data_IF_029969485428
#
_entry.id   IF_029969485428
#
_cell.length_a   1.000
_cell.length_b   1.000
_cell.length_c   1.000
_cell.angle_alpha   90.00
_cell.angle_beta   90.00
_cell.angle_gamma   90.00
#
_symmetry.space_group_name_H-M   'P 1'
#
loop_
_entity.id
_entity.type
_entity.pdbx_description
1 polymer ?
#
# COMPACT_ATOMS: atom_id res chain seq x y z
N UNK A 1 -21.02 2.74 16.19
CA UNK A 1 -20.95 1.72 15.96
C UNK A 1 -21.54 0.70 16.96
N UNK A 2 -22.33 -0.69 16.31
CA UNK A 2 -22.88 -1.36 16.90
C UNK A 2 -22.43 -2.55 17.60
N UNK A 3 -22.34 -2.40 19.28
CA UNK A 3 -21.42 -3.95 18.95
C UNK A 3 -22.11 -4.86 18.60
N UNK A 4 -21.23 -5.69 17.52
CA UNK A 4 -21.08 -7.15 17.45
C UNK A 4 -21.18 -7.92 18.47
N UNK A 5 -22.66 -8.96 19.36
CA UNK A 5 -22.71 -9.97 20.34
C UNK A 5 -22.83 -10.90 19.21
N UNK A 6 -22.53 -12.01 19.32
CA UNK A 6 -22.69 -13.55 19.02
C UNK A 6 -24.35 -13.78 19.83
N UNK A 7 -24.88 -13.84 18.91
CA UNK A 7 -26.25 -14.84 20.03
C UNK A 7 -26.42 -16.11 20.30
N UNK A 8 -26.88 -16.58 21.16
CA UNK A 8 -26.77 -17.67 21.79
C UNK A 8 -26.60 -18.83 20.66
N UNK A 9 -27.10 -19.19 20.14
CA UNK A 9 -27.51 -20.09 18.36
C UNK A 9 -26.09 -19.62 17.75
N UNK A 10 -25.63 -19.04 17.79
CA UNK A 10 -24.02 -18.27 16.88
C UNK A 10 -23.45 -18.95 17.83
N UNK A 11 -23.44 -18.40 19.54
CA UNK A 11 -22.54 -19.18 20.31
C UNK A 11 -22.26 -20.79 20.03
N UNK A 12 -23.27 -21.24 20.41
CA UNK A 12 -23.64 -22.99 20.32
C UNK A 12 -23.09 -23.38 18.76
N UNK A 13 -22.71 -22.35 17.35
CA UNK A 13 -22.73 -23.32 16.89
C UNK A 13 -21.34 -23.06 16.66
N UNK A 14 -20.56 -21.75 17.03
CA UNK A 14 -19.18 -22.21 17.33
C UNK A 14 -18.61 -22.92 18.38
N UNK A 15 -19.33 -23.47 19.46
CA UNK A 15 -18.86 -24.01 20.31
C UNK A 15 -18.63 -25.87 19.49
N UNK A 16 -20.09 -25.81 18.99
CA UNK A 16 -19.82 -27.26 17.86
C UNK A 16 -18.59 -27.40 17.09
N UNK A 17 -18.67 -25.98 16.05
CA UNK A 17 -17.37 -26.54 14.95
C UNK A 17 -16.10 -26.51 16.40
N UNK A 18 -15.69 -25.90 17.42
CA UNK A 18 -14.32 -26.22 18.47
C UNK A 18 -14.61 -27.75 18.43
N UNK A 19 -15.95 -28.34 18.77
CA UNK A 19 -15.77 -29.84 19.49
C UNK A 19 -15.42 -30.44 17.90
N UNK A 20 -15.85 -30.25 17.09
CA UNK A 20 -15.53 -31.01 15.40
C UNK A 20 -14.73 -30.62 14.57
N UNK A 21 -13.64 -29.68 15.67
CA UNK A 21 -12.44 -29.94 15.24
C UNK A 21 -12.16 -28.58 13.89
N UNK A 22 -12.61 -28.15 13.39
CA UNK A 22 -13.41 -26.86 12.44
C UNK A 22 -12.33 -26.32 12.73
N UNK A 23 -12.07 -25.09 11.72
CA UNK A 23 -10.28 -24.06 11.89
C UNK A 23 -11.42 -22.82 11.68
N UNK A 24 -12.58 -22.71 10.74
CA UNK A 24 -13.58 -21.88 10.34
C UNK A 24 -14.91 -21.68 10.32
N UNK A 25 -16.00 -20.95 10.52
CA UNK A 25 -17.46 -21.40 9.81
C UNK A 25 -17.75 -20.12 9.79
N UNK A 26 -18.76 -20.32 8.98
CA UNK A 26 -19.38 -19.14 8.14
C UNK A 26 -20.76 -18.55 8.82
N UNK A 27 -21.22 -17.80 9.32
CA UNK A 27 -22.68 -17.75 10.01
C UNK A 27 -22.94 -16.29 9.18
N UNK A 28 -24.60 -16.68 8.30
CA UNK A 28 -24.65 -14.99 7.61
C UNK A 28 -23.56 -14.50 6.98
N UNK A 29 -23.50 -13.20 7.13
CA UNK A 29 -22.09 -12.29 6.68
C UNK A 29 -20.97 -12.58 8.04
N UNK A 30 -20.95 -13.15 8.88
CA UNK A 30 -19.90 -13.16 9.72
C UNK A 30 -18.85 -14.61 9.29
N UNK A 31 -17.41 -14.60 9.31
CA UNK A 31 -16.89 -15.47 9.05
C UNK A 31 -16.03 -15.43 10.56
N UNK A 32 -16.17 -16.90 11.40
CA UNK A 32 -15.21 -17.34 12.28
C UNK A 32 -14.16 -17.88 12.16
N UNK A 33 -13.00 -17.29 12.13
CA UNK A 33 -11.50 -18.27 12.47
C UNK A 33 -11.36 -18.62 13.53
N UNK A 34 -11.16 -19.91 13.93
CA UNK A 34 -10.91 -20.46 14.94
C UNK A 34 -9.64 -21.03 15.06
N UNK A 35 -8.56 -20.53 15.95
CA UNK A 35 -7.10 -20.27 16.49
C UNK A 35 -7.39 -21.34 18.28
N UNK A 36 -7.55 -22.29 18.11
CA UNK A 36 -7.10 -22.76 19.63
C UNK A 36 -8.78 -22.21 20.22
N UNK A 37 -8.08 -21.57 21.30
CA UNK A 37 -8.99 -21.23 22.43
C UNK A 37 -9.46 -19.83 21.49
N UNK A 38 -8.63 -18.96 21.01
CA UNK A 38 -8.86 -17.20 20.32
C UNK A 38 -9.75 -17.63 19.37
N UNK A 39 -10.67 -16.51 19.26
CA UNK A 39 -11.47 -16.78 17.94
C UNK A 39 -11.51 -15.41 17.15
N UNK A 40 -11.07 -15.45 15.93
CA UNK A 40 -11.62 -13.59 15.12
C UNK A 40 -12.67 -14.09 14.21
N UNK A 41 -13.78 -12.91 14.69
CA UNK A 41 -14.69 -12.67 13.54
C UNK A 41 -14.79 -11.50 12.88
N UNK A 42 -14.65 -12.10 11.38
CA UNK A 42 -13.98 -10.85 10.32
C UNK A 42 -15.73 -11.16 9.71
N UNK A 43 -16.07 -9.65 8.71
CA UNK A 43 -17.39 -9.76 7.83
C UNK A 43 -16.97 -10.39 7.17
N UNK A 44 -17.55 -11.78 6.26
CA UNK A 44 -17.02 -12.45 5.02
C UNK A 44 -17.23 -12.07 3.99
N UNK A 45 -17.91 -10.83 3.63
CA UNK A 45 -17.68 -10.02 2.13
C UNK A 45 -16.59 -9.12 2.50
N UNK A 46 -16.04 -8.13 3.58
CA UNK A 46 -15.24 -7.29 3.59
C UNK A 46 -13.74 -7.51 4.19
N UNK A 47 -14.06 -8.85 4.64
CA UNK A 47 -12.48 -9.43 5.39
C UNK A 47 -12.09 -8.65 6.76
N UNK A 48 -13.14 -7.37 6.93
CA UNK A 48 -12.24 -6.83 8.19
C UNK A 48 -12.47 -7.41 9.68
N UNK A 49 -11.56 -7.60 10.74
CA UNK A 49 -11.74 -8.31 11.72
C UNK A 49 -12.80 -7.19 12.46
N UNK A 50 -13.58 -7.53 12.38
CA UNK A 50 -14.62 -7.40 13.54
C UNK A 50 -14.52 -7.33 15.17
N UNK A 51 -14.25 -8.71 15.73
CA UNK A 51 -13.80 -8.52 16.85
C UNK A 51 -12.70 -10.33 17.15
N UNK A 52 -12.29 -9.97 18.62
CA UNK A 52 -11.53 -11.06 19.00
C UNK A 52 -12.04 -11.86 19.90
N UNK A 53 -12.03 -12.64 20.41
CA UNK A 53 -12.97 -13.55 21.38
C UNK A 53 -12.06 -14.81 21.51
N UNK A 54 -12.21 -14.84 23.25
CA UNK A 54 -11.05 -16.13 23.65
C UNK A 54 -12.25 -16.86 24.53
N UNK A 55 -11.63 -18.51 24.07
CA UNK A 55 -13.62 -19.24 24.70
C UNK A 55 -12.07 -19.92 26.12
N UNK A 56 -13.32 -19.01 27.03
CA UNK A 56 -12.58 -19.94 28.63
C UNK A 56 -13.09 -21.33 28.60
N UNK A 57 -12.20 -22.70 28.20
CA UNK A 57 -12.49 -23.90 28.15
C UNK A 57 -13.24 -24.55 29.62
N UNK A 58 -12.47 -23.60 30.80
CA UNK A 58 -12.74 -24.39 31.72
C UNK A 58 -14.28 -24.38 32.08
N UNK A 59 -14.93 -22.87 31.71
CA UNK A 59 -16.27 -23.06 32.19
C UNK A 59 -17.18 -22.77 30.49
N UNK A 60 -16.80 -22.62 29.80
CA UNK A 60 -17.31 -22.25 28.01
C UNK A 60 -17.69 -21.22 27.46
N UNK A 61 -17.30 -20.31 28.37
CA UNK A 61 -17.83 -19.21 28.27
C UNK A 61 -16.70 -18.02 27.44
N UNK A 62 -17.45 -17.59 26.35
CA UNK A 62 -16.68 -16.25 25.78
C UNK A 62 -16.41 -15.12 26.62
N UNK A 63 -14.95 -14.55 26.77
CA UNK A 63 -14.13 -13.40 26.91
C UNK A 63 -14.03 -12.57 25.90
N UNK A 64 -14.67 -11.07 25.49
CA UNK A 64 -14.14 -10.20 24.74
C UNK A 64 -12.93 -9.64 25.06
N UNK A 65 -11.77 -9.95 24.32
CA UNK A 65 -10.84 -9.01 24.28
C UNK A 65 -11.22 -7.34 24.05
N UNK A 66 -10.74 -6.68 24.70
CA UNK A 66 -10.68 -5.56 24.39
C UNK A 66 -9.73 -5.42 23.72
N UNK A 67 -9.72 -4.82 22.24
CA UNK A 67 -8.63 -4.85 21.42
C UNK A 67 -7.52 -4.46 21.80
N UNK A 68 -6.65 -4.53 22.97
CA UNK A 68 -5.11 -4.34 22.77
C UNK A 68 -4.98 -3.62 21.99
N UNK A 69 -4.46 -2.34 21.47
CA UNK A 69 -3.46 -1.51 20.36
C UNK A 69 -2.64 -2.48 20.15
N UNK A 70 -2.44 -4.02 19.16
CA UNK A 70 -1.30 -4.27 19.12
C UNK A 70 -0.33 -3.23 18.60
N UNK A 71 0.26 -2.89 19.42
CA UNK A 71 1.81 -2.47 18.93
C UNK A 71 2.16 -2.93 17.13
N UNK A 72 1.82 -1.93 16.45
CA UNK A 72 1.97 -2.44 15.22
C UNK A 72 3.10 -2.55 15.01
N UNK A 73 3.59 -4.12 14.69
CA UNK A 73 4.78 -4.29 14.41
C UNK A 73 5.25 -3.87 13.03
N UNK A 74 5.94 -3.09 13.64
CA UNK A 74 6.66 -1.72 12.47
C UNK A 74 7.13 -2.78 11.13
N UNK A 75 6.13 -3.17 10.50
CA UNK A 75 6.57 -4.07 9.52
C UNK A 75 6.89 -2.94 8.07
N UNK A 76 8.20 -2.92 7.15
CA UNK A 76 8.34 -2.65 6.42
C UNK A 76 7.35 -3.02 5.35
N UNK A 77 7.08 -1.56 4.80
CA UNK A 77 5.85 -1.44 3.42
C UNK A 77 6.09 -2.69 2.52
N UNK A 78 5.06 -3.33 1.94
CA UNK A 78 5.15 -4.74 1.00
C UNK A 78 5.27 -3.62 -0.52
N UNK A 79 5.72 -4.12 -1.62
CA UNK A 79 5.30 -3.83 -3.06
C UNK A 79 4.29 -4.47 -3.21
N UNK A 80 3.54 -3.19 -4.74
CA UNK A 80 2.66 -3.82 -5.32
C UNK A 80 2.47 -4.76 -6.41
N UNK A 81 1.77 -5.48 -6.96
CA UNK A 81 1.88 -5.47 -8.09
C UNK A 81 1.79 -4.64 -9.13
N UNK A 82 2.93 -3.96 -10.34
CA UNK A 82 2.33 -3.49 -11.23
C UNK A 82 1.28 -2.82 -11.68
N UNK A 83 0.83 -4.25 -12.87
CA UNK A 83 -0.08 -3.76 -13.77
C UNK A 83 -1.50 -3.70 -12.95
N UNK A 84 -1.94 -4.11 -11.77
CA UNK A 84 -2.84 -4.36 -10.97
C UNK A 84 -2.65 -2.98 -10.63
N UNK A 85 -1.52 -2.14 -9.83
CA UNK A 85 -1.85 -0.94 -9.56
C UNK A 85 -1.98 0.69 -10.27
N UNK A 86 -1.32 0.02 -11.82
CA UNK A 86 -1.56 1.24 -13.03
C UNK A 86 -3.36 0.99 -13.44
N UNK A 87 -3.84 -0.18 -13.24
CA UNK A 87 -5.42 -0.50 -13.56
C UNK A 87 -6.49 0.55 -12.50
N UNK A 88 -5.67 0.16 -11.31
CA UNK A 88 -6.41 0.90 -9.88
C UNK A 88 -6.37 2.35 -10.12
N UNK A 89 -5.13 2.57 -10.43
CA UNK A 89 -4.47 4.12 -10.50
C UNK A 89 -5.58 5.02 -11.48
N UNK A 90 -5.59 4.59 -12.52
CA UNK A 90 -6.16 4.91 -14.04
C UNK A 90 -7.77 4.97 -13.99
N UNK A 91 -8.10 4.09 -13.32
CA UNK A 91 -9.85 3.75 -12.51
C UNK A 91 -10.04 5.30 -11.70
N UNK A 92 -9.01 5.64 -10.68
CA UNK A 92 -9.24 6.81 -9.90
C UNK A 92 -8.96 8.05 -10.54
N UNK A 93 -7.95 8.09 -11.51
CA UNK A 93 -7.50 9.21 -12.66
C UNK A 93 -8.73 9.84 -13.46
N UNK A 94 -9.41 8.64 -14.14
CA UNK A 94 -10.37 9.01 -15.14
C UNK A 94 -11.91 8.91 -14.50
N UNK A 95 -12.22 8.13 -13.78
CA UNK A 95 -13.80 7.81 -12.88
C UNK A 95 -13.40 8.63 -11.16
N UNK A 96 -12.38 8.39 -10.74
CA UNK A 96 -12.90 8.71 -9.34
C UNK A 96 -12.63 10.32 -8.99
N UNK A 97 -13.45 10.62 -7.60
CA UNK A 97 -13.93 11.79 -6.94
C UNK A 97 -12.33 13.12 -6.67
N UNK A 98 -11.54 12.14 -6.98
CA UNK A 98 -9.73 12.41 -6.56
C UNK A 98 -9.03 11.93 -7.70
N UNK A 99 -9.01 12.93 -8.79
CA UNK A 99 -8.04 12.45 -10.14
C UNK A 99 -6.57 12.77 -9.62
N UNK A 100 -6.08 13.30 -8.70
CA UNK A 100 -4.76 13.91 -8.21
C UNK A 100 -4.46 12.48 -7.52
N UNK A 101 -4.94 11.76 -6.72
CA UNK A 101 -4.76 10.60 -6.01
C UNK A 101 -4.19 9.39 -7.02
N UNK A 102 -5.23 9.02 -7.96
CA UNK A 102 -4.50 8.59 -9.47
C UNK A 102 -3.42 8.54 -10.20
N UNK A 103 -3.52 10.00 -10.06
CA UNK A 103 -2.25 11.06 -10.72
C UNK A 103 -0.89 10.05 -9.64
N UNK A 104 -1.07 10.70 -8.72
CA UNK A 104 -0.31 10.32 -7.42
C UNK A 104 0.32 8.96 -7.76
N UNK A 105 -0.04 8.11 -7.36
CA UNK A 105 0.23 6.59 -7.73
C UNK A 105 0.57 6.73 -9.05
N UNK A 106 0.42 6.49 -10.25
CA UNK A 106 0.61 6.30 -11.50
C UNK A 106 2.05 7.09 -11.58
N UNK A 107 2.15 8.50 -10.98
CA UNK A 107 4.18 9.22 -10.84
C UNK A 107 5.06 8.35 -10.00
N UNK A 108 4.38 7.84 -8.88
CA UNK A 108 4.98 7.20 -7.76
C UNK A 108 5.67 6.05 -7.97
N UNK A 109 4.81 5.14 -8.87
CA UNK A 109 5.20 3.66 -9.07
C UNK A 109 6.06 3.79 -10.47
N UNK A 110 6.26 5.33 -11.14
CA UNK A 110 7.37 5.17 -12.69
C UNK A 110 8.33 6.10 -12.47
N UNK A 111 8.29 7.17 -11.40
CA UNK A 111 9.62 7.64 -10.60
C UNK A 111 10.05 7.33 -9.39
N UNK A 112 9.78 6.53 -8.61
CA UNK A 112 10.33 5.96 -7.62
C UNK A 112 10.83 7.13 -6.60
N UNK A 113 9.95 7.80 -6.71
CA UNK A 113 10.42 9.34 -5.26
C UNK A 113 9.70 8.96 -4.44
N UNK A 114 10.55 9.97 -3.39
CA UNK A 114 10.15 9.70 -1.93
C UNK A 114 8.66 10.86 -1.80
N UNK A 115 7.67 10.60 -0.66
CA UNK A 115 6.78 10.68 -1.00
C UNK A 115 6.83 12.33 -0.33
N UNK A 116 7.55 12.93 0.20
CA UNK A 116 7.75 14.20 0.79
C UNK A 116 7.81 15.13 -0.57
N UNK A 117 8.97 14.63 -1.51
CA UNK A 117 9.76 15.32 -2.67
C UNK A 117 7.96 15.42 -3.84
N UNK A 118 7.65 14.14 -3.79
CA UNK A 118 5.92 14.16 -4.46
C UNK A 118 5.16 14.81 -4.83
N UNK A 119 5.11 15.16 -3.00
CA UNK A 119 3.92 15.66 -2.79
C UNK A 119 4.29 17.49 -2.99
N UNK A 120 5.48 17.95 -2.72
CA UNK A 120 6.14 19.30 -2.97
C UNK A 120 5.55 19.58 -4.75
N UNK A 121 5.71 18.87 -5.98
CA UNK A 121 5.72 18.94 -7.04
C UNK A 121 4.25 19.97 -7.40
N UNK A 122 4.46 20.96 -8.12
CA UNK A 122 3.80 21.97 -8.55
C UNK A 122 3.47 21.72 -9.80
N UNK A 123 2.80 22.30 -10.64
CA UNK A 123 1.95 22.07 -12.05
C UNK A 123 3.16 23.05 -13.10
N UNK A 124 3.72 24.07 -12.51
CA UNK A 124 5.24 24.94 -12.98
C UNK A 124 5.86 23.74 -13.65
N UNK A 125 6.17 23.05 -12.81
CA UNK A 125 6.82 22.03 -12.79
C UNK A 125 6.87 20.68 -13.91
N UNK A 126 5.60 20.79 -14.24
CA UNK A 126 4.93 19.58 -15.55
C UNK A 126 4.62 20.21 -16.38
N UNK A 127 4.25 21.46 -16.58
CA UNK A 127 3.71 22.18 -17.82
C UNK A 127 4.62 21.95 -18.68
N UNK A 128 3.89 21.96 -20.30
CA UNK A 128 5.19 21.68 -21.29
C UNK A 128 5.78 20.43 -21.53
N UNK A 129 5.75 20.05 -20.44
CA UNK A 129 6.68 18.60 -20.81
C UNK A 129 6.29 17.36 -21.33
N UNK A 130 7.43 16.58 -22.18
CA UNK A 130 6.91 15.85 -22.98
C UNK A 130 7.52 14.28 -22.28
N UNK A 131 7.49 13.50 -22.94
CA UNK A 131 7.92 11.86 -22.72
C UNK A 131 9.41 12.37 -23.09
N UNK A 132 10.51 11.47 -22.35
CA UNK A 132 11.75 12.01 -22.46
C UNK A 132 12.42 13.10 -21.58
N UNK A 133 11.78 14.41 -21.33
CA UNK A 133 12.26 15.08 -20.69
C UNK A 133 12.48 15.15 -18.96
N UNK A 134 13.26 16.18 -18.57
CA UNK A 134 14.02 15.75 -16.79
C UNK A 134 13.05 16.75 -16.13
N UNK A 135 12.45 16.17 -15.25
CA UNK A 135 11.98 16.67 -13.92
C UNK A 135 12.96 16.63 -13.17
N UNK A 136 13.46 18.26 -12.94
CA UNK A 136 14.33 18.26 -11.64
C UNK A 136 14.01 18.62 -10.48
N UNK A 137 14.53 17.93 -9.50
CA UNK A 137 13.70 18.03 -7.86
C UNK A 137 15.01 17.95 -6.88
N UNK A 138 14.89 19.16 -5.77
CA UNK A 138 15.50 19.24 -4.82
C UNK A 138 14.85 18.47 -4.06
N UNK A 139 15.89 17.00 -3.20
CA UNK A 139 15.32 16.05 -2.44
C UNK A 139 15.46 16.83 -0.71
N UNK A 140 13.99 16.77 0.08
CA UNK A 140 14.38 17.10 1.29
C UNK A 140 15.35 16.88 2.27
N UNK A 141 14.96 15.34 2.12
CA UNK A 141 15.75 14.66 3.25
C UNK A 141 17.93 15.07 3.28
N UNK A 142 17.74 15.45 1.85
CA UNK A 142 19.32 15.12 1.41
C UNK A 142 20.06 16.66 1.04
N UNK A 143 18.98 17.85 0.34
CA UNK A 143 19.57 18.38 -0.15
C UNK A 143 20.26 18.49 -1.91
N UNK A 144 20.12 17.15 -1.79
CA UNK A 144 20.59 16.71 -3.89
C UNK A 144 19.88 17.16 -4.69
N UNK A 145 20.09 18.00 -5.42
CA UNK A 145 19.79 17.90 -6.88
C UNK A 145 19.12 16.36 -7.36
N UNK A 146 18.33 15.97 -8.43
CA UNK A 146 18.46 14.88 -8.71
C UNK A 146 17.41 15.27 -10.05
N UNK A 147 17.64 14.53 -11.24
CA UNK A 147 17.15 14.74 -12.26
C UNK A 147 16.08 13.38 -12.66
N UNK A 148 14.85 13.19 -12.89
CA UNK A 148 14.32 12.20 -13.01
C UNK A 148 13.37 11.94 -14.66
N UNK A 149 13.46 11.02 -15.23
CA UNK A 149 13.19 11.61 -17.04
C UNK A 149 12.01 11.14 -16.88
N UNK A 150 11.13 11.96 -17.21
CA UNK A 150 9.43 11.34 -17.17
C UNK A 150 9.14 10.59 -18.32
N UNK A 151 8.29 9.48 -18.15
CA UNK A 151 7.93 8.48 -19.38
C UNK A 151 6.74 9.05 -19.94
N UNK A 152 5.65 8.20 -21.01
CA UNK A 152 4.71 8.39 -21.45
C UNK A 152 3.87 8.56 -20.72
N UNK A 153 3.69 7.12 -19.81
CA UNK A 153 2.36 6.67 -18.70
C UNK A 153 2.16 8.26 -17.80
N UNK A 154 3.22 8.80 -17.56
CA UNK A 154 3.37 10.26 -16.22
C UNK A 154 2.93 11.07 -17.39
N UNK A 155 3.57 11.12 -18.42
CA UNK A 155 2.95 12.78 -19.05
C UNK A 155 1.94 12.49 -19.67
N UNK A 156 0.84 11.40 -20.36
CA UNK A 156 -0.09 11.03 -20.22
C UNK A 156 -1.16 11.33 -19.46
N UNK A 157 -0.72 10.48 -17.98
CA UNK A 157 -1.70 10.92 -17.11
C UNK A 157 -2.09 12.26 -16.27
N UNK A 158 -0.93 13.04 -16.36
CA UNK A 158 -0.46 14.43 -16.34
C UNK A 158 -1.98 15.40 -17.37
N UNK A 159 -1.33 15.04 -18.31
CA UNK A 159 -2.23 15.90 -19.27
C UNK A 159 -3.48 15.75 -19.15
N UNK A 160 -3.96 14.74 -18.66
CA UNK A 160 -5.07 14.33 -18.51
C UNK A 160 -5.61 14.52 -16.96
N UNK A 161 -5.09 14.78 -16.02
CA UNK A 161 -5.64 15.97 -15.06
C UNK A 161 -5.45 16.89 -15.17
N UNK A 162 -4.81 17.71 -15.88
CA UNK A 162 -4.47 18.97 -16.45
C UNK A 162 -5.82 19.35 -17.33
N UNK A 163 -6.69 18.37 -18.22
CA UNK A 163 -7.64 19.05 -18.75
C UNK A 163 -9.12 18.97 -17.76
N UNK A 164 -8.83 17.89 -16.59
CA UNK A 164 -10.41 17.80 -16.07
C UNK A 164 -10.22 18.34 -14.95
N UNK A 165 -8.82 19.66 -14.28
CA UNK A 165 -9.04 20.28 -13.72
C UNK A 165 -8.23 21.73 -13.81
N UNK A 166 -9.15 22.89 -13.75
CA UNK A 166 -8.59 24.41 -13.58
C UNK A 166 -7.54 24.23 -12.72
N UNK A 167 -5.89 24.42 -13.47
CA UNK A 167 -5.10 24.64 -12.40
C UNK A 167 -3.73 25.85 -12.75
N UNK A 168 -3.60 26.66 -11.71
CA UNK A 168 -3.03 27.63 -11.99
C UNK A 168 -1.46 26.72 -11.78
N UNK A 169 -0.29 27.33 -12.69
CA UNK A 169 1.16 26.52 -12.54
C UNK A 169 1.93 26.91 -10.91
N UNK A 170 1.32 28.01 -10.08
CA UNK A 170 1.99 28.16 -8.69
C UNK A 170 1.15 27.19 -7.93
N UNK A 171 0.14 26.32 -8.61
CA UNK A 171 -0.57 24.97 -7.30
C UNK A 171 -0.01 24.30 -7.33
N UNK A 172 0.12 23.75 -6.39
CA UNK A 172 0.55 21.99 -6.08
C UNK A 172 -0.01 20.61 -6.64
N UNK A 173 0.22 20.05 -7.10
CA UNK A 173 -0.46 19.21 -8.22
C UNK A 173 -1.35 17.95 -7.46
N UNK A 174 -0.67 17.55 -6.37
CA UNK A 174 -1.25 16.91 -5.24
C UNK A 174 -1.70 17.92 -3.95
N UNK A 175 -3.28 18.33 -4.30
CA UNK A 175 -3.80 19.07 -3.23
C UNK A 175 -5.08 18.78 -3.65
N UNK A 176 -5.37 18.91 -1.73
CA UNK A 176 -7.08 18.65 -1.09
C UNK A 176 -8.31 19.28 -2.40
N UNK A 177 -9.18 19.03 -2.12
CA UNK A 177 -10.28 19.99 -2.26
C UNK A 177 -10.05 21.49 -1.84
N UNK A 178 -9.49 21.28 -0.89
CA UNK A 178 -9.11 22.70 0.29
C UNK A 178 -8.02 23.52 -0.06
N UNK A 179 -7.66 23.31 -1.34
CA UNK A 179 -6.57 23.60 -1.49
C UNK A 179 -5.23 23.50 -0.42
N UNK A 180 -5.04 22.52 -0.04
CA UNK A 180 -3.56 22.58 0.85
C UNK A 180 -2.91 20.94 0.11
N UNK A 181 -1.83 20.86 0.21
CA UNK A 181 -0.94 19.84 0.19
C UNK A 181 -1.25 19.13 0.80
N UNK A 182 -1.53 17.71 0.20
CA UNK A 182 -1.66 16.60 1.24
C UNK A 182 -0.66 15.75 1.97
N UNK A 183 -1.40 15.99 2.87
CA UNK A 183 0.01 15.44 4.34
C UNK A 183 0.31 14.01 3.88
N UNK A 184 1.35 13.59 4.28
CA UNK A 184 1.83 11.73 4.04
C UNK A 184 1.30 11.19 5.14
N UNK A 185 0.62 11.43 5.98
CA UNK A 185 -0.52 10.64 6.68
C UNK A 185 -1.46 10.34 5.86
N UNK A 186 -2.32 11.22 5.23
CA UNK A 186 -3.59 11.14 4.37
C UNK A 186 -3.24 10.31 3.49
N UNK A 187 -1.87 10.85 2.33
CA UNK A 187 -1.91 10.10 1.52
C UNK A 187 -2.00 8.20 1.73
N UNK A 188 -1.12 8.12 2.90
CA UNK A 188 -0.92 6.77 3.57
C UNK A 188 -1.98 5.94 4.08
N UNK A 189 -3.39 6.76 4.52
CA UNK A 189 -4.41 6.57 4.38
C UNK A 189 -5.22 6.12 3.73
N UNK A 190 -5.02 6.61 2.41
CA UNK A 190 -5.73 6.76 1.13
C UNK A 190 -5.23 5.52 0.37
N UNK A 191 -3.93 5.47 0.10
CA UNK A 191 -3.46 4.20 -0.17
C UNK A 191 -3.76 2.83 0.11
N UNK A 192 -4.02 3.12 1.57
CA UNK A 192 -4.48 1.91 2.55
C UNK A 192 -5.65 1.60 1.81
N UNK A 193 -6.98 2.53 1.75
CA UNK A 193 -8.15 1.91 1.25
C UNK A 193 -8.00 1.06 0.36
N UNK A 194 -7.17 2.25 -1.08
CA UNK A 194 -7.77 1.81 -2.29
C UNK A 194 -7.02 0.52 -2.75
N UNK A 195 -5.61 0.18 -2.23
CA UNK A 195 -5.31 -1.02 -2.31
C UNK A 195 -4.96 -2.23 -1.30
N UNK A 196 -6.49 -1.58 -0.42
CA UNK A 196 -7.10 -2.78 0.64
C UNK A 196 -6.90 -4.56 -0.04
N UNK A 197 -5.97 -5.36 0.74
CA UNK A 197 -6.06 -6.70 0.05
C UNK A 197 -5.14 -6.91 -0.95
N UNK A 198 -4.14 -6.03 -1.17
CA UNK A 198 -3.30 -6.43 -2.74
C UNK A 198 -1.82 -6.63 -2.20
N UNK A 199 -1.90 -5.59 -0.75
CA UNK A 199 -0.81 -6.20 0.20
C UNK A 199 -0.69 -6.10 1.23
N UNK A 200 0.10 -7.05 2.30
CA UNK A 200 0.07 -6.75 3.97
C UNK A 200 -0.04 -5.64 4.61
N UNK A 201 0.85 -4.77 4.06
CA UNK A 201 1.37 -3.34 4.87
C UNK A 201 1.56 -2.66 3.57
N UNK A 202 0.81 -1.44 3.72
CA UNK A 202 0.75 -0.42 2.48
C UNK A 202 0.88 0.82 2.68
N UNK A 203 2.10 1.79 2.07
CA UNK A 203 2.52 2.65 2.87
C UNK A 203 3.06 3.76 1.11
N UNK A 204 2.91 4.66 1.27
CA UNK A 204 3.74 5.29 0.27
C UNK A 204 5.24 4.48 -0.26
N UNK A 205 5.66 4.20 0.76
CA UNK A 205 6.52 3.42 0.03
C UNK A 205 6.68 2.52 -0.30
N UNK A 206 5.45 1.62 -0.54
CA UNK A 206 4.96 0.41 -1.11
C UNK A 206 4.68 0.78 -2.79
N UNK A 207 4.69 2.41 -2.89
CA UNK A 207 4.74 2.48 -4.71
C UNK A 207 6.37 2.93 -4.86
N UNK A 208 7.38 3.37 -4.04
CA UNK A 208 8.19 3.70 -4.45
C UNK A 208 8.68 2.13 -4.45
N UNK A 209 8.68 0.93 -3.81
CA UNK A 209 9.29 -0.49 -3.88
C UNK A 209 8.93 -1.03 -5.37
N UNK A 210 7.35 -0.64 -5.48
CA UNK A 210 6.57 -1.36 -6.86
C UNK A 210 7.68 -0.37 -7.84
N UNK A 211 8.25 0.48 -8.30
CA UNK A 211 8.90 1.01 -8.76
C UNK A 211 10.31 0.36 -8.97
N UNK A 212 11.08 0.15 -8.00
CA UNK A 212 11.96 -0.83 -7.64
C UNK A 212 11.84 -2.45 -8.25
N UNK A 213 10.88 -2.78 -8.10
CA UNK A 213 10.41 -4.65 -8.32
C UNK A 213 10.59 -4.45 -9.53
N UNK A 214 10.08 -3.21 -9.93
CA UNK A 214 9.59 -3.28 -12.01
C UNK A 214 10.80 -2.89 -12.44
N UNK A 215 11.55 -2.15 -12.01
CA UNK A 215 12.94 -2.01 -12.47
C UNK A 215 14.18 -3.20 -12.19
N UNK A 216 13.75 -4.09 -11.38
CA UNK A 216 14.93 -4.95 -10.92
C UNK A 216 14.15 -6.37 -12.12
N UNK A 217 13.04 -6.30 -12.11
CA UNK A 217 12.33 -7.86 -12.79
C UNK A 217 12.36 -7.23 -14.63
N UNK A 218 12.07 -6.17 -14.99
CA UNK A 218 12.66 -5.21 -16.62
C UNK A 218 13.72 -5.96 -16.97
N UNK A 219 14.64 -5.86 -15.87
CA UNK A 219 16.30 -5.65 -16.26
C UNK A 219 17.00 -6.97 -15.81
N UNK A 220 16.10 -7.94 -15.96
CA UNK A 220 16.26 -9.90 -15.62
C UNK A 220 16.87 -9.89 -14.50
N UNK A 221 16.46 -9.35 -13.60
CA UNK A 221 16.63 -9.35 -11.91
C UNK A 221 18.19 -9.25 -12.07
N UNK A 222 18.94 -8.03 -12.73
CA UNK A 222 20.60 -8.84 -12.64
C UNK A 222 21.22 -7.93 -11.21
N UNK A 223 22.63 -8.13 -10.81
CA UNK A 223 23.31 -7.06 -9.90
C UNK A 223 23.56 -6.12 -10.69
N UNK A 224 23.57 -5.64 -11.62
CA UNK A 224 23.77 -4.59 -12.33
C UNK A 224 22.20 -3.24 -12.20
N UNK A 225 21.17 -4.01 -12.26
CA UNK A 225 19.84 -3.16 -11.94
C UNK A 225 19.81 -3.10 -9.89
N UNK A 226 20.32 -3.80 -9.47
CA UNK A 226 20.59 -3.41 -8.01
C UNK A 226 21.25 -2.19 -8.01
N UNK A 227 22.94 -2.10 -8.95
CA UNK A 227 23.38 -0.84 -8.60
C UNK A 227 22.66 0.59 -9.00
N UNK A 228 22.01 0.29 -10.18
CA UNK A 228 21.70 1.72 -10.55
C UNK A 228 20.12 1.75 -9.61
N UNK A 229 19.46 0.72 -9.14
CA UNK A 229 18.37 1.50 -8.13
C UNK A 229 18.87 1.58 -6.87
N UNK A 230 20.38 0.90 -6.25
CA UNK A 230 20.85 1.85 -5.19
C UNK A 230 21.19 3.28 -5.73
N UNK A 231 21.12 4.01 -6.62
CA UNK A 231 21.68 5.37 -6.97
C UNK A 231 20.51 5.96 -7.18
N UNK A 232 19.62 5.44 -7.82
CA UNK A 232 18.02 6.11 -7.72
C UNK A 232 17.95 6.14 -6.28
N UNK A 233 18.10 5.47 -5.58
CA UNK A 233 17.22 5.63 -3.95
C UNK A 233 18.06 6.29 -3.02
N UNK A 234 19.25 6.51 -3.45
CA UNK A 234 20.66 6.76 -2.94
C UNK A 234 20.48 6.15 -1.39
N UNK A 235 21.13 4.94 -1.81
CA UNK A 235 21.12 3.98 -0.36
C UNK A 235 22.64 4.10 -0.61
N UNK A 236 22.96 3.53 0.42
CA UNK A 236 25.32 3.68 0.57
C UNK A 236 25.50 2.59 0.36
N UNK A 237 24.84 1.56 0.29
CA UNK A 237 25.74 0.51 -0.09
C UNK A 237 24.14 -0.57 -1.10
N UNK A 238 24.58 -1.91 -1.67
CA UNK A 238 23.59 -2.90 -2.50
C UNK A 238 22.66 -3.61 -1.21
N UNK A 239 23.22 -4.00 -0.25
CA UNK A 239 22.52 -4.69 0.64
C UNK A 239 21.05 -3.77 1.25
N UNK A 240 21.47 -2.69 1.63
CA UNK A 240 20.28 -1.59 1.83
C UNK A 240 19.08 -2.08 0.69
N UNK A 241 19.42 -1.70 -1.06
CA UNK A 241 18.18 -2.35 -1.72
C UNK A 241 17.78 -3.42 -1.80
N UNK A 242 18.72 -4.35 -1.92
CA UNK A 242 17.96 -5.68 -1.41
C UNK A 242 16.81 -5.97 -0.41
N UNK A 243 17.81 -5.87 0.90
CA UNK A 243 16.18 -5.46 1.71
C UNK A 243 15.56 -4.37 1.82
N UNK A 244 15.36 -3.02 1.11
CA UNK A 244 14.61 -2.26 0.82
C UNK A 244 13.58 -3.36 0.01
N UNK A 245 14.10 -3.82 -0.81
CA UNK A 245 13.17 -5.04 -1.95
C UNK A 245 12.42 -6.00 -1.83
N UNK A 246 13.04 -6.26 -0.70
CA UNK A 246 12.43 -7.58 0.24
C UNK A 246 13.21 -8.96 -0.34
N UNK A 247 14.30 -8.42 -1.24
CA UNK A 247 14.94 -9.75 -1.95
C UNK A 247 15.36 -10.40 -1.07
N UNK A 248 15.69 -10.27 0.03
CA UNK A 248 16.50 -11.26 0.72
C UNK A 248 15.84 -11.93 1.67
N UNK A 249 14.35 -11.65 1.91
CA UNK A 249 13.51 -12.41 2.65
C UNK A 249 12.53 -13.54 1.64
N UNK A 250 12.65 -13.26 0.53
CA UNK A 250 12.22 -14.20 -0.82
C UNK A 250 13.51 -15.18 -0.66
N UNK A 251 15.18 -14.74 -1.05
CA UNK A 251 15.96 -15.77 -1.32
C UNK A 251 15.88 -16.67 0.05
N UNK A 252 15.63 -16.13 1.60
CA UNK A 252 15.48 -16.88 2.52
C UNK A 252 14.70 -18.25 2.63
N UNK A 253 13.35 -17.82 1.85
CA UNK A 253 11.92 -18.18 2.23
C UNK A 253 12.27 -19.58 0.80
N UNK A 254 13.12 -19.60 0.09
CA UNK A 254 13.40 -20.19 -1.41
C UNK A 254 14.10 -21.19 -1.16
N UNK A 255 15.32 -20.78 0.25
CA UNK A 255 16.29 -22.11 0.71
C UNK A 255 15.55 -23.20 1.19
N UNK A 256 14.53 -22.32 2.58
CA UNK A 256 13.78 -23.17 3.21
C UNK A 256 12.76 -23.96 2.44
N UNK A 257 12.03 -23.47 1.31
CA UNK A 257 11.06 -24.40 0.00
C UNK A 257 11.94 -25.57 -0.70
N UNK A 258 13.39 -25.36 -0.94
CA UNK A 258 13.75 -26.04 -1.86
C UNK A 258 15.11 -26.92 -1.32
N UNK A 259 14.73 -26.86 0.14
CA UNK A 259 15.09 -28.18 0.68
C UNK A 259 14.82 -29.27 1.14
#
# INVERSE_FOLDING_TARGET
MSEIYLNEVQIAMVKKAIADGKKCLIISDLMINIFGAEIEVTNAHTGDVMKVMNLDINNGEFHYKLKSKKRSVKGTSDYLDYDLAMRIANDILWHGRQPQVGFYVIFSINTGLRVGDTLKLKHADMIGKQAGDYLIITEQKTGKRRQVQLNDKVIGAYKYLQKRNRTKPTDYVFKSQKNHVFATVTINRTLKRIFKGCAPVISSHSLRKTFGRRVYEKNGRSEHSLVLLSDIFGHSNLSLTRRYLGLRKEEISNVYLNL
#
